data_IF_379513627705
#
_entry.id   IF_379513627705
#
_cell.length_a   1.000
_cell.length_b   1.000
_cell.length_c   1.000
_cell.angle_alpha   90.00
_cell.angle_beta   90.00
_cell.angle_gamma   90.00
#
_symmetry.space_group_name_H-M   'P 1'
#
loop_
_entity.id
_entity.type
_entity.pdbx_description
1 polymer ?
#
# COMPACT_ATOMS: atom_id res chain seq x y z
N UNK A 1 11.20 11.60 4.77
CA UNK A 1 10.50 12.64 5.33
C UNK A 1 11.00 14.03 4.89
N UNK A 2 10.08 14.95 4.63
CA UNK A 2 11.28 16.54 3.90
C UNK A 2 11.70 17.02 5.07
N UNK A 3 13.52 17.67 4.76
CA UNK A 3 14.34 18.00 6.37
C UNK A 3 13.61 18.97 6.82
N UNK A 4 12.58 19.56 6.36
CA UNK A 4 11.79 20.60 6.81
C UNK A 4 10.70 20.20 7.85
N UNK A 5 10.52 19.02 7.87
CA UNK A 5 9.44 18.31 8.77
C UNK A 5 9.64 17.72 10.01
N UNK A 6 9.36 18.48 10.98
CA UNK A 6 9.68 18.43 12.18
C UNK A 6 8.97 17.07 12.98
N UNK A 7 10.01 16.14 13.50
CA UNK A 7 9.26 15.44 13.72
C UNK A 7 8.98 14.81 15.52
N UNK A 8 8.75 15.95 15.98
CA UNK A 8 8.06 16.02 17.44
C UNK A 8 7.37 14.84 17.46
N UNK A 9 5.86 15.24 16.62
CA UNK A 9 5.30 14.81 17.12
C UNK A 9 4.93 12.95 16.90
N UNK A 10 6.12 12.14 15.52
CA UNK A 10 6.13 11.01 15.80
C UNK A 10 6.98 10.83 16.97
N UNK A 11 8.32 11.61 17.49
CA UNK A 11 9.18 10.93 18.80
C UNK A 11 7.96 11.17 19.71
N UNK A 12 6.95 11.79 20.10
CA UNK A 12 5.97 11.89 21.20
C UNK A 12 5.12 11.27 21.30
N UNK A 13 4.18 10.23 19.83
CA UNK A 13 3.46 9.34 19.65
C UNK A 13 4.42 8.18 19.95
N UNK A 14 5.67 7.50 19.92
CA UNK A 14 6.36 6.65 19.91
C UNK A 14 6.63 6.53 21.60
N UNK A 15 7.02 7.68 22.22
CA UNK A 15 7.47 7.44 23.72
C UNK A 15 6.54 7.18 24.76
N UNK A 16 5.30 8.08 24.25
CA UNK A 16 3.73 8.39 25.09
C UNK A 16 2.49 8.10 24.48
N UNK A 17 2.58 6.62 23.83
CA UNK A 17 2.00 5.42 23.10
C UNK A 17 0.23 5.76 23.72
N UNK A 18 -0.45 6.46 23.09
CA UNK A 18 -2.55 6.36 24.35
C UNK A 18 -2.38 5.18 23.68
N UNK A 19 -3.92 4.76 24.08
CA UNK A 19 -4.60 3.95 23.11
C UNK A 19 -5.58 4.56 22.23
N UNK A 20 -5.98 4.44 20.91
CA UNK A 20 -6.59 5.06 20.16
C UNK A 20 -8.32 3.98 19.86
N UNK A 21 -9.31 4.99 20.54
CA UNK A 21 -10.28 3.93 20.81
C UNK A 21 -11.72 4.78 20.12
N UNK A 22 -11.36 5.00 18.20
CA UNK A 22 -12.29 5.92 17.76
C UNK A 22 -13.04 4.67 17.22
N UNK A 23 -14.43 4.37 17.41
CA UNK A 23 -15.18 3.71 16.21
C UNK A 23 -15.03 2.87 15.52
N UNK A 24 -14.43 3.83 14.18
CA UNK A 24 -13.87 3.43 13.13
C UNK A 24 -12.60 2.29 12.96
N UNK A 25 -11.96 2.17 13.63
CA UNK A 25 -10.56 1.63 13.83
C UNK A 25 -11.27 0.41 14.95
N UNK A 26 -11.87 0.69 16.02
CA UNK A 26 -12.30 -0.66 16.72
C UNK A 26 -13.60 -1.41 15.43
N UNK A 27 -13.85 -0.67 14.50
CA UNK A 27 -14.66 -1.77 13.65
C UNK A 27 -13.95 -2.68 12.76
N UNK A 28 -13.15 -1.73 12.34
CA UNK A 28 -12.04 -2.52 11.58
C UNK A 28 -11.32 -3.66 11.93
N UNK A 29 -10.76 -3.42 13.41
CA UNK A 29 -10.00 -4.22 14.12
C UNK A 29 -10.96 -5.53 14.57
N UNK A 30 -12.50 -5.53 14.77
CA UNK A 30 -13.06 -6.32 15.35
C UNK A 30 -13.65 -7.54 14.00
N UNK A 31 -13.47 -6.99 13.28
CA UNK A 31 -14.17 -7.26 12.06
C UNK A 31 -13.40 -8.02 10.84
N UNK A 32 -11.80 -7.50 11.19
CA UNK A 32 -10.89 -7.82 9.83
C UNK A 32 -10.65 -9.20 9.68
N UNK A 33 -10.57 -9.96 10.96
CA UNK A 33 -10.83 -11.76 10.98
C UNK A 33 -11.64 -12.44 10.24
N UNK A 34 -13.08 -12.23 10.61
CA UNK A 34 -13.87 -12.33 9.51
C UNK A 34 -13.80 -12.46 8.15
N UNK A 35 -14.15 -10.70 7.77
CA UNK A 35 -12.89 -10.54 6.42
C UNK A 35 -12.33 -11.25 5.68
N UNK A 36 -11.20 -11.95 6.55
CA UNK A 36 -10.48 -12.44 5.89
C UNK A 36 -10.65 -14.29 6.01
N UNK A 37 -11.68 -14.24 6.39
CA UNK A 37 -12.03 -16.43 6.64
C UNK A 37 -12.80 -16.25 5.29
N UNK A 38 -13.86 -14.93 4.72
CA UNK A 38 -14.85 -14.91 3.79
C UNK A 38 -14.18 -14.66 2.56
N UNK A 39 -13.04 -13.91 2.27
CA UNK A 39 -12.39 -13.85 1.41
C UNK A 39 -11.75 -15.17 1.21
N UNK A 40 -11.17 -16.40 2.00
CA UNK A 40 -10.30 -17.43 2.13
C UNK A 40 -11.14 -18.38 1.40
N UNK A 41 -12.43 -18.20 1.89
CA UNK A 41 -13.95 -19.08 1.43
C UNK A 41 -14.65 -18.66 -0.22
N UNK A 42 -14.04 -17.78 -0.53
CA UNK A 42 -14.62 -17.19 -1.79
C UNK A 42 -13.95 -17.31 -2.73
N UNK A 43 -12.75 -17.12 -2.42
CA UNK A 43 -11.44 -17.50 -3.32
C UNK A 43 -10.75 -18.46 -3.72
N UNK A 44 -11.01 -19.66 -2.53
CA UNK A 44 -10.93 -20.67 -2.39
C UNK A 44 -9.12 -21.01 -2.16
N UNK A 45 -8.65 -20.23 -1.34
CA UNK A 45 -7.33 -19.80 -1.27
C UNK A 45 -7.00 -19.49 0.50
N UNK A 46 -6.09 -19.78 0.44
CA UNK A 46 -5.24 -19.66 2.04
C UNK A 46 -4.94 -18.28 2.50
N UNK A 47 -5.53 -17.59 3.19
CA UNK A 47 -5.34 -16.13 3.70
C UNK A 47 -4.01 -16.66 4.62
N UNK A 48 -2.68 -16.08 4.75
CA UNK A 48 -1.95 -16.63 6.07
C UNK A 48 -1.58 -15.12 6.38
N UNK A 49 -1.31 -15.07 7.38
CA UNK A 49 -1.29 -13.97 8.48
C UNK A 49 0.21 -13.53 8.20
N UNK A 50 0.67 -11.86 8.10
CA UNK A 50 2.05 -11.81 8.16
C UNK A 50 2.43 -10.75 9.65
N UNK A 51 3.94 -10.51 9.89
CA UNK A 51 4.17 -9.20 10.98
C UNK A 51 4.67 -8.35 9.98
N UNK A 52 5.74 -7.79 10.23
CA UNK A 52 6.08 -6.07 9.46
C UNK A 52 7.11 -7.32 8.76
N UNK A 53 6.99 -6.44 7.35
CA UNK A 53 7.98 -6.84 6.44
C UNK A 53 8.79 -5.10 6.24
N UNK A 54 10.09 -5.66 6.29
CA UNK A 54 11.20 -4.44 6.08
C UNK A 54 11.96 -4.55 5.06
N UNK A 55 11.62 -3.56 3.92
CA UNK A 55 12.39 -3.32 2.39
C UNK A 55 14.02 -3.16 3.11
N UNK A 56 14.99 -4.12 2.46
CA UNK A 56 16.55 -4.47 2.75
C UNK A 56 17.05 -3.28 2.41
N UNK A 57 16.79 -2.37 0.82
CA UNK A 57 17.42 -1.56 0.54
C UNK A 57 17.55 -0.41 0.89
N UNK A 58 16.16 -0.01 1.90
CA UNK A 58 15.74 0.84 3.18
C UNK A 58 15.08 0.65 3.59
N UNK A 59 16.28 -0.14 5.22
CA UNK A 59 15.25 -0.60 6.30
C UNK A 59 14.45 0.69 7.36
N UNK A 60 14.68 1.62 6.86
CA UNK A 60 13.47 2.66 7.00
C UNK A 60 11.93 2.43 6.79
N UNK A 61 11.73 1.57 6.10
CA UNK A 61 10.66 1.21 4.80
C UNK A 61 9.92 0.16 5.07
N UNK A 62 8.99 -0.17 5.96
CA UNK A 62 8.18 -1.41 6.06
C UNK A 62 6.78 -1.48 5.84
N UNK A 63 6.22 -2.15 5.66
CA UNK A 63 4.91 -2.54 6.27
C UNK A 63 4.52 -3.74 6.43
N UNK A 64 3.51 -4.09 6.81
CA UNK A 64 2.39 -5.04 8.00
C UNK A 64 0.98 -5.07 7.24
N UNK A 65 1.25 -6.03 6.15
CA UNK A 65 -0.04 -6.45 5.28
C UNK A 65 -1.29 -6.77 6.01
N UNK A 66 -2.60 -6.79 6.04
CA UNK A 66 -3.64 -7.61 6.42
C UNK A 66 -3.59 -9.15 6.13
N UNK A 67 -2.76 -9.68 5.13
CA UNK A 67 -2.85 -10.79 4.84
C UNK A 67 -1.90 -11.17 3.60
N UNK A 68 -1.19 -12.38 3.12
CA UNK A 68 -0.71 -13.27 2.00
C UNK A 68 -1.53 -14.17 1.69
N UNK A 69 -1.53 -14.19 0.47
CA UNK A 69 -2.11 -14.86 -0.64
C UNK A 69 -2.04 -15.12 -1.90
N UNK A 70 -1.10 -16.31 -1.83
CA UNK A 70 -0.54 -16.39 -3.43
C UNK A 70 0.81 -15.47 -3.92
N UNK A 71 1.18 -15.45 -2.68
CA UNK A 71 2.77 -14.35 -3.22
C UNK A 71 1.62 -13.19 -3.89
N UNK A 72 0.32 -12.42 -2.99
CA UNK A 72 0.01 -11.54 -3.16
C UNK A 72 -0.42 -10.87 -1.93
N UNK A 73 -0.29 -9.58 -2.30
CA UNK A 73 -0.58 -8.54 -0.33
C UNK A 73 -2.04 -8.36 -0.43
N UNK A 74 -2.64 -8.77 0.40
CA UNK A 74 -3.92 -8.60 0.65
C UNK A 74 -4.29 -7.38 1.78
N UNK A 75 -5.10 -6.49 1.57
CA UNK A 75 -5.38 -4.72 2.20
C UNK A 75 -7.01 -4.72 2.54
N UNK A 76 -7.50 -5.15 3.78
CA UNK A 76 -8.64 -4.89 4.42
C UNK A 76 -9.28 -3.58 4.60
N UNK A 77 -10.13 -3.31 4.52
CA UNK A 77 -10.93 -2.18 5.11
C UNK A 77 -12.25 -2.11 5.15
N UNK A 78 -12.73 -2.68 6.78
CA UNK A 78 -14.06 -3.04 7.33
C UNK A 78 -14.47 -1.34 7.48
N UNK A 79 -15.73 -0.89 7.27
CA UNK A 79 -16.26 0.42 6.98
C UNK A 79 -17.61 0.32 7.70
N UNK A 80 -17.70 0.84 8.51
CA UNK A 80 -18.59 0.89 9.90
C UNK A 80 -20.61 1.16 9.38
N UNK A 81 -20.46 2.23 7.89
CA UNK A 81 -21.13 2.57 7.32
C UNK A 81 -22.13 2.27 6.51
N UNK A 82 -21.15 1.33 5.86
CA UNK A 82 -21.76 0.13 4.13
C UNK A 82 -22.92 -0.57 4.60
N UNK A 83 -23.80 0.27 4.38
CA UNK A 83 -25.10 -1.37 4.07
C UNK A 83 -25.75 -0.88 2.80
N UNK A 84 -25.18 -0.23 1.83
CA UNK A 84 -25.83 -0.15 0.52
C UNK A 84 -24.78 -0.32 -0.24
N UNK A 85 -24.86 -1.85 -0.98
CA UNK A 85 -24.40 -1.53 -2.12
C UNK A 85 -23.05 -1.71 -2.41
N UNK A 86 -22.42 -2.12 -1.97
CA UNK A 86 -21.10 -3.08 -1.90
C UNK A 86 -20.29 -2.99 -3.54
N UNK A 87 -20.93 -2.54 -4.16
CA UNK A 87 -21.04 -3.06 -6.21
C UNK A 87 -19.95 -1.59 -6.58
N UNK A 88 -20.77 -0.78 -5.85
CA UNK A 88 -20.10 0.51 -6.39
C UNK A 88 -19.11 1.23 -5.60
N UNK A 89 -19.25 1.21 -3.96
CA UNK A 89 -18.45 1.87 -3.10
C UNK A 89 -16.86 0.76 -3.05
N UNK A 90 -16.90 -0.04 -3.64
CA UNK A 90 -15.61 -1.06 -3.80
C UNK A 90 -15.13 -0.14 -5.08
N UNK A 91 -15.85 -0.46 -6.12
CA UNK A 91 -15.40 0.40 -7.39
C UNK A 91 -14.95 1.90 -7.63
N UNK A 92 -15.09 2.70 -7.19
CA UNK A 92 -14.94 4.31 -6.94
C UNK A 92 -13.53 4.14 -6.08
N UNK A 93 -13.30 3.28 -4.97
CA UNK A 93 -12.73 3.63 -4.29
C UNK A 93 -11.13 2.78 -4.50
N UNK A 94 -11.25 1.69 -5.00
CA UNK A 94 -10.20 0.94 -6.31
C UNK A 94 -10.28 2.14 -7.71
N UNK A 95 -10.94 2.63 -8.22
CA UNK A 95 -10.84 3.45 -9.36
C UNK A 95 -10.16 4.49 -9.13
N UNK A 96 -10.60 5.21 -7.25
CA UNK A 96 -9.73 6.75 -7.58
C UNK A 96 -8.07 5.68 -6.92
N UNK A 97 -8.24 4.72 -6.43
CA UNK A 97 -6.56 4.30 -6.00
C UNK A 97 -5.88 4.06 -7.65
N UNK A 98 -6.28 3.41 -8.02
CA UNK A 98 -5.75 3.34 -9.97
C UNK A 98 -5.29 4.65 -10.36
N UNK A 99 -6.32 5.25 -9.97
CA UNK A 99 -6.37 6.83 -11.12
C UNK A 99 -5.11 7.85 -10.20
N UNK A 100 -5.04 7.78 -9.02
CA UNK A 100 -4.21 8.22 -8.65
C UNK A 100 -2.69 7.43 -9.01
N UNK A 101 -2.78 6.47 -9.02
CA UNK A 101 -1.32 5.50 -9.79
C UNK A 101 -0.91 6.26 -10.43
N UNK A 102 -1.74 6.18 -11.58
CA UNK A 102 -1.45 6.94 -13.25
C UNK A 102 -1.47 8.06 -13.24
N UNK A 103 -1.93 9.07 -12.37
CA UNK A 103 -1.65 10.57 -12.04
C UNK A 103 -0.32 10.85 -12.04
N UNK A 104 0.08 9.87 -10.49
CA UNK A 104 1.06 10.12 -10.39
C UNK A 104 2.20 9.39 -11.48
N UNK A 105 2.04 8.47 -11.96
CA UNK A 105 3.47 7.82 -12.91
C UNK A 105 3.70 8.68 -14.37
N UNK A 106 1.94 9.79 -14.49
CA UNK A 106 2.73 10.43 -15.61
C UNK A 106 2.60 11.75 -15.02
N UNK A 107 3.14 12.21 -13.35
CA UNK A 107 4.66 12.91 -13.08
C UNK A 107 5.75 12.95 -13.18
N UNK A 108 6.27 12.21 -14.56
CA UNK A 108 7.74 11.67 -14.08
C UNK A 108 8.53 13.07 -14.39
N UNK A 109 9.54 13.66 -13.32
CA UNK A 109 10.40 14.39 -13.87
C UNK A 109 11.45 13.86 -15.10
N UNK A 110 11.74 14.87 -16.45
CA UNK A 110 12.24 14.74 -16.96
C UNK A 110 14.29 14.48 -16.55
N UNK A 111 14.50 12.88 -16.84
CA UNK A 111 15.92 13.10 -16.56
C UNK A 111 16.07 12.74 -17.96
N UNK A 112 16.60 13.59 -18.91
CA UNK A 112 17.45 13.10 -20.33
C UNK A 112 18.65 12.32 -19.66
N UNK A 113 18.75 11.10 -20.21
CA UNK A 113 20.15 10.73 -20.21
C UNK A 113 20.07 10.54 -21.58
N UNK A 114 21.15 11.37 -21.74
CA UNK A 114 21.84 11.96 -22.96
C UNK A 114 23.20 10.43 -23.54
N UNK A 115 22.96 9.44 -24.20
CA UNK A 115 23.52 8.57 -24.57
C UNK A 115 24.84 9.05 -25.73
N UNK A 116 25.92 9.51 -24.76
CA UNK A 116 26.89 10.13 -25.84
C UNK A 116 27.72 8.77 -26.42
N UNK A 117 27.48 8.27 -28.18
CA UNK A 117 28.27 7.80 -28.71
C UNK A 117 28.93 6.35 -28.35
N UNK A 118 28.71 4.94 -28.72
CA UNK A 118 29.95 3.95 -29.62
C UNK A 118 29.66 4.23 -30.88
N UNK A 119 30.50 4.63 -31.54
CA UNK A 119 31.17 4.34 -33.30
C UNK A 119 31.26 2.67 -33.43
N UNK A 120 30.27 2.68 -34.26
CA UNK A 120 30.46 1.05 -35.33
C UNK A 120 31.15 1.24 -36.22
N UNK A 121 32.28 1.21 -36.74
CA UNK A 121 33.10 1.12 -37.87
C UNK A 121 32.36 0.53 -39.01
N UNK A 122 31.73 0.78 -39.71
CA UNK A 122 31.48 0.31 -41.14
C UNK A 122 32.60 0.16 -42.03
N UNK A 123 32.59 -1.31 -42.24
CA UNK A 123 33.95 -1.53 -43.38
C UNK A 123 33.48 -1.16 -45.01
N UNK A 124 33.93 -0.33 -45.77
CA UNK A 124 33.78 -0.23 -46.87
C UNK A 124 34.76 -1.35 -47.75
N UNK A 125 33.54 -1.70 -48.62
CA UNK A 125 34.36 -3.19 -49.42
C UNK A 125 34.95 -1.87 -50.48
#
# INVERSE_FOLDING_TARGET
MRKTTKCRNAVKDILFTSEITILSILYGRNNESRVKDEYSHLVGKPVTDCGLFVFQELPFLGASPDGICENKILKIKCLPSVQKDLKEAAAEKYLFAVLRRQADAEKKPQILLSSSRATQHQRLQ
#
